data_IF_458002245439
#
_entry.id   IF_458002245439
#
_cell.length_a   1.000
_cell.length_b   1.000
_cell.length_c   1.000
_cell.angle_alpha   90.00
_cell.angle_beta   90.00
_cell.angle_gamma   90.00
#
_symmetry.space_group_name_H-M   'P 1'
#
loop_
_entity.id
_entity.type
_entity.pdbx_description
1 polymer ?
#
# COMPACT_ATOMS: atom_id res chain seq x y z
N UNK A 1 10.57 -1.74 -21.90
CA UNK A 1 9.16 -1.62 -22.17
C UNK A 1 9.02 -1.41 -23.60
N UNK A 2 10.13 -1.96 -24.41
CA UNK A 2 9.63 -1.55 -26.21
C UNK A 2 9.09 -2.64 -26.57
N UNK A 3 8.12 -2.55 -27.38
CA UNK A 3 7.24 -3.61 -27.60
C UNK A 3 7.53 -3.95 -29.33
N UNK A 4 7.93 -5.34 -29.42
CA UNK A 4 8.78 -5.93 -30.52
C UNK A 4 7.35 -5.85 -31.75
N UNK A 5 7.83 -5.26 -32.97
CA UNK A 5 7.06 -5.38 -33.72
C UNK A 5 6.49 -6.43 -34.64
N UNK A 6 7.18 -7.35 -34.97
CA UNK A 6 6.49 -8.25 -35.17
C UNK A 6 6.35 -9.49 -34.01
N UNK A 7 5.18 -9.41 -33.41
CA UNK A 7 4.59 -10.59 -32.45
C UNK A 7 4.68 -12.30 -32.96
N UNK A 8 5.02 -13.00 -32.10
CA UNK A 8 5.15 -14.34 -31.92
C UNK A 8 3.53 -14.66 -31.90
N UNK A 9 3.21 -15.38 -32.91
CA UNK A 9 2.07 -16.33 -33.03
C UNK A 9 1.41 -17.72 -33.13
N UNK A 10 2.53 -18.63 -33.20
CA UNK A 10 2.48 -19.91 -32.93
C UNK A 10 3.24 -20.41 -31.83
N UNK A 11 2.31 -21.52 -31.46
CA UNK A 11 2.52 -21.61 -30.17
C UNK A 11 3.40 -23.16 -30.13
N UNK A 12 3.99 -23.50 -28.81
CA UNK A 12 4.87 -24.26 -28.60
C UNK A 12 4.51 -25.57 -29.46
N UNK A 13 2.98 -25.97 -29.50
CA UNK A 13 2.92 -27.11 -29.69
C UNK A 13 3.02 -27.36 -31.22
N UNK A 14 2.55 -26.90 -32.23
CA UNK A 14 2.67 -25.92 -33.42
C UNK A 14 4.00 -25.95 -34.05
N UNK A 15 4.56 -25.12 -33.01
CA UNK A 15 6.40 -25.35 -33.12
C UNK A 15 6.10 -23.81 -34.07
N UNK A 16 7.65 -23.05 -33.72
CA UNK A 16 7.57 -21.39 -33.84
C UNK A 16 8.57 -21.58 -35.58
N UNK A 17 8.24 -20.49 -35.85
CA UNK A 17 9.15 -21.05 -37.14
C UNK A 17 10.43 -20.25 -36.86
N UNK A 18 11.67 -20.09 -37.81
CA UNK A 18 12.50 -19.81 -36.95
C UNK A 18 13.02 -18.15 -36.31
N UNK A 19 12.22 -17.26 -37.70
CA UNK A 19 12.68 -15.97 -36.94
C UNK A 19 11.69 -15.77 -35.72
N UNK A 20 10.20 -16.04 -35.27
CA UNK A 20 9.78 -16.21 -33.89
C UNK A 20 10.88 -16.69 -32.76
N UNK A 21 11.62 -18.09 -33.16
CA UNK A 21 12.36 -18.80 -32.50
C UNK A 21 13.43 -17.50 -31.99
N UNK A 22 14.42 -17.03 -33.36
CA UNK A 22 15.44 -16.24 -32.88
C UNK A 22 15.10 -14.67 -32.14
N UNK A 23 13.68 -14.52 -32.71
CA UNK A 23 13.43 -13.26 -31.52
C UNK A 23 13.12 -13.70 -30.34
N UNK A 24 12.36 -14.38 -29.94
CA UNK A 24 12.32 -14.99 -28.39
C UNK A 24 13.49 -15.31 -28.12
N UNK A 25 14.80 -16.05 -28.52
CA UNK A 25 16.13 -16.13 -27.96
C UNK A 25 16.58 -14.61 -27.23
N UNK A 26 16.32 -14.14 -27.88
CA UNK A 26 16.63 -12.28 -28.29
C UNK A 26 16.65 -11.67 -27.00
N UNK A 27 14.71 -12.02 -26.86
CA UNK A 27 14.08 -11.58 -25.21
C UNK A 27 14.64 -12.20 -24.20
N UNK A 28 15.10 -13.68 -24.46
CA UNK A 28 15.61 -14.19 -23.76
C UNK A 28 17.03 -14.07 -22.87
N UNK A 29 17.43 -13.70 -23.80
CA UNK A 29 18.86 -13.21 -23.77
C UNK A 29 19.30 -11.51 -23.08
N UNK A 30 18.16 -10.98 -23.09
CA UNK A 30 17.80 -9.19 -22.99
C UNK A 30 17.53 -9.29 -21.37
N UNK A 31 16.39 -10.50 -20.95
CA UNK A 31 15.71 -10.73 -19.63
C UNK A 31 16.48 -11.15 -19.05
N UNK A 32 18.18 -12.11 -19.43
CA UNK A 32 18.58 -12.74 -18.47
C UNK A 32 19.58 -11.45 -18.75
N UNK A 33 19.95 -10.88 -18.94
CA UNK A 33 20.89 -9.43 -18.66
C UNK A 33 20.31 -8.39 -17.85
N UNK A 34 19.00 -7.77 -17.97
CA UNK A 34 18.53 -7.10 -17.44
C UNK A 34 18.01 -7.30 -15.70
N UNK A 35 18.07 -9.21 -15.59
CA UNK A 35 17.80 -9.56 -14.37
C UNK A 35 19.06 -9.52 -13.92
N UNK A 36 20.46 -9.82 -14.00
CA UNK A 36 21.58 -9.64 -13.39
C UNK A 36 21.98 -7.83 -13.05
N UNK A 37 21.45 -7.31 -13.87
CA UNK A 37 21.69 -5.80 -13.50
C UNK A 37 20.61 -5.03 -12.40
N UNK A 38 19.23 -5.74 -12.26
CA UNK A 38 18.18 -5.52 -11.50
C UNK A 38 18.41 -6.00 -10.29
N UNK A 39 19.10 -6.85 -9.98
CA UNK A 39 20.01 -7.69 -8.51
C UNK A 39 20.77 -6.54 -8.21
N UNK A 40 21.74 -6.40 -8.81
CA UNK A 40 22.24 -5.25 -7.97
C UNK A 40 21.78 -4.23 -7.57
N UNK A 41 20.82 -3.36 -8.36
CA UNK A 41 20.00 -2.24 -7.70
C UNK A 41 19.60 -2.39 -6.64
N UNK A 42 18.27 -3.79 -6.61
CA UNK A 42 17.76 -4.24 -5.31
C UNK A 42 18.73 -3.95 -4.00
N UNK A 43 19.90 -4.98 -4.67
CA UNK A 43 21.11 -5.16 -2.99
C UNK A 43 21.54 -3.79 -2.41
N UNK A 44 21.50 -2.83 -3.76
CA UNK A 44 22.36 -1.64 -3.29
C UNK A 44 20.85 -0.55 -2.41
N UNK A 45 19.52 -0.75 -3.03
CA UNK A 45 18.80 -0.50 -2.51
C UNK A 45 18.53 -0.66 -0.95
N UNK A 46 18.71 -2.13 -0.51
CA UNK A 46 18.73 -2.42 0.38
C UNK A 46 19.53 -2.06 1.36
N UNK A 47 20.73 -2.53 0.67
CA UNK A 47 22.29 -1.46 1.62
C UNK A 47 21.49 -0.27 2.52
N UNK A 48 20.84 0.86 1.40
CA UNK A 48 21.06 1.99 1.87
C UNK A 48 19.63 2.20 2.96
N UNK A 49 18.62 0.93 2.72
CA UNK A 49 17.30 0.96 3.70
C UNK A 49 17.60 0.91 4.78
N UNK A 50 19.02 -0.01 5.14
CA UNK A 50 19.67 -0.59 6.33
C UNK A 50 20.45 0.58 7.01
N UNK A 51 21.20 1.34 5.93
CA UNK A 51 21.86 2.58 6.37
C UNK A 51 21.34 3.65 7.21
N UNK A 52 19.98 4.13 6.74
CA UNK A 52 19.14 4.95 7.45
C UNK A 52 18.09 4.53 8.21
N UNK A 53 17.91 3.37 8.57
CA UNK A 53 16.96 2.90 9.43
C UNK A 53 17.73 1.95 10.22
N UNK A 54 19.33 1.74 10.20
CA UNK A 54 19.65 0.86 11.43
C UNK A 54 19.72 1.82 13.36
N UNK A 55 19.27 2.83 13.08
CA UNK A 55 19.30 3.73 14.40
C UNK A 55 17.72 3.33 14.69
N UNK A 56 16.92 2.77 14.30
CA UNK A 56 15.26 2.62 14.59
C UNK A 56 15.38 1.43 15.12
N UNK A 57 15.54 1.79 16.60
CA UNK A 57 15.48 0.03 17.60
C UNK A 57 14.73 0.52 18.73
N UNK A 58 13.89 0.03 19.20
CA UNK A 58 12.67 -0.05 20.41
C UNK A 58 13.73 0.05 21.72
N UNK A 59 13.68 1.22 22.08
CA UNK A 59 14.55 1.45 23.35
C UNK A 59 13.61 1.96 24.81
N UNK A 60 12.04 2.00 24.41
CA UNK A 60 11.30 2.45 25.95
C UNK A 60 10.02 1.60 24.90
N UNK A 61 8.89 1.73 26.11
CA UNK A 61 8.04 0.41 26.62
C UNK A 61 6.90 1.91 25.90
N UNK A 62 6.69 3.42 26.48
CA UNK A 62 5.87 3.85 25.93
C UNK A 62 6.48 5.31 26.21
N UNK A 63 5.93 6.21 25.05
CA UNK A 63 6.76 7.62 24.78
C UNK A 63 5.47 8.90 25.11
N UNK A 64 4.12 8.36 25.32
CA UNK A 64 3.20 8.91 26.42
C UNK A 64 2.64 10.13 25.34
N UNK A 65 3.03 9.94 24.07
CA UNK A 65 2.70 10.69 22.56
C UNK A 65 1.19 10.85 22.85
N UNK A 66 0.36 11.91 22.26
CA UNK A 66 -1.15 11.93 22.08
C UNK A 66 -0.86 12.06 20.87
N UNK A 67 -0.20 12.31 19.67
CA UNK A 67 -0.51 12.18 18.41
C UNK A 67 -0.22 11.05 17.94
N UNK A 68 -1.09 10.62 16.86
CA UNK A 68 -1.26 9.39 15.82
C UNK A 68 -1.48 10.07 14.45
N UNK A 69 -2.07 8.67 13.55
CA UNK A 69 -2.77 8.71 12.30
C UNK A 69 -3.93 8.03 12.16
N UNK A 70 -4.45 8.89 12.00
CA UNK A 70 -5.72 8.66 11.59
C UNK A 70 -6.17 7.18 10.08
N UNK A 71 -6.24 6.39 10.70
CA UNK A 71 -6.80 5.25 9.42
C UNK A 71 -8.27 4.93 9.09
N UNK A 72 -8.35 4.67 8.14
CA UNK A 72 -9.61 4.52 7.49
C UNK A 72 -9.54 2.85 6.49
N UNK A 73 -10.28 2.59 6.06
CA UNK A 73 -10.59 1.16 4.94
C UNK A 73 -10.28 1.82 3.67
N UNK A 74 -9.40 1.76 2.95
CA UNK A 74 -9.13 2.25 1.84
C UNK A 74 -9.89 1.14 0.64
N UNK A 75 -10.84 1.88 0.27
CA UNK A 75 -11.65 1.59 -0.97
C UNK A 75 -11.26 2.48 -2.51
N UNK A 76 -10.94 1.77 -3.27
CA UNK A 76 -10.45 2.35 -4.64
C UNK A 76 -11.48 1.56 -5.82
N UNK A 77 -11.82 2.04 -7.06
CA UNK A 77 -12.76 2.02 -7.45
C UNK A 77 -14.28 1.28 -7.14
N UNK A 78 -14.53 1.86 -5.73
CA UNK A 78 -15.76 1.24 -5.17
C UNK A 78 -15.37 -0.60 -4.76
N UNK A 79 -14.32 -0.81 -4.75
CA UNK A 79 -14.30 -1.70 -4.28
C UNK A 79 -12.99 -1.75 -2.80
N UNK A 80 -13.14 -2.14 -1.24
CA UNK A 80 -12.86 -2.00 -0.52
C UNK A 80 -11.14 -2.79 -0.59
N UNK A 81 -10.07 -1.84 -0.81
CA UNK A 81 -8.80 -3.17 -1.16
C UNK A 81 -8.06 -3.82 0.26
N UNK A 82 -8.39 -2.67 1.19
CA UNK A 82 -7.49 -2.99 2.41
C UNK A 82 -9.04 -2.62 3.86
N UNK A 83 -9.14 -3.52 4.08
CA UNK A 83 -10.65 -3.60 5.64
C UNK A 83 -9.43 -2.44 6.80
N UNK A 84 -10.83 -1.65 7.33
CA UNK A 84 -10.07 -1.57 8.60
C UNK A 84 -9.17 -2.39 9.42
N UNK A 85 -9.59 -3.76 9.73
CA UNK A 85 -9.16 -4.46 10.89
C UNK A 85 -7.94 -4.84 10.13
N UNK A 86 -7.60 -4.92 9.02
CA UNK A 86 -6.42 -5.13 8.70
C UNK A 86 -5.45 -4.31 8.95
N UNK A 87 -5.45 -3.03 8.44
CA UNK A 87 -5.00 -1.75 9.10
C UNK A 87 -4.79 -1.79 10.73
N UNK A 88 -5.73 -2.11 11.26
CA UNK A 88 -5.17 -1.52 12.75
C UNK A 88 -4.69 -3.05 13.44
N UNK A 89 -4.75 -3.94 13.27
CA UNK A 89 -4.47 -5.24 13.47
C UNK A 89 -3.07 -5.21 14.10
N UNK A 90 -2.31 -5.31 15.17
CA UNK A 90 -1.37 -5.23 16.19
C UNK A 90 -0.72 -3.94 16.26
N UNK A 91 -1.32 -2.77 15.81
CA UNK A 91 -1.34 -1.28 16.36
C UNK A 91 -2.38 -1.10 18.10
N UNK A 92 -1.94 0.27 18.45
CA UNK A 92 -2.11 0.51 19.94
C UNK A 92 -2.93 1.96 19.60
N UNK A 93 -4.78 1.74 19.78
CA UNK A 93 -5.37 3.13 19.80
C UNK A 93 -4.76 4.14 20.22
N UNK A 94 -5.10 5.49 20.23
CA UNK A 94 -4.93 6.92 21.19
C UNK A 94 -5.71 6.80 22.27
N UNK A 95 -6.58 6.99 21.91
CA UNK A 95 -8.18 6.94 22.62
C UNK A 95 -8.90 5.94 23.15
N UNK A 96 -9.60 5.72 23.92
CA UNK A 96 -10.30 4.65 24.07
C UNK A 96 -11.61 4.54 23.25
N UNK A 97 -11.64 3.27 22.57
CA UNK A 97 -12.69 2.42 21.52
C UNK A 97 -13.75 2.32 21.93
N UNK A 98 -14.36 3.50 21.90
CA UNK A 98 -16.15 3.56 21.78
C UNK A 98 -17.04 2.73 20.73
N UNK A 99 -18.21 1.85 21.10
CA UNK A 99 -19.15 1.74 20.59
C UNK A 99 -19.94 2.49 20.28
N UNK A 100 -21.25 2.46 19.23
CA UNK A 100 -22.18 3.64 19.07
C UNK A 100 -22.92 3.72 19.98
N UNK A 101 -22.89 3.01 20.70
CA UNK A 101 -23.91 3.35 22.28
C UNK A 101 -23.33 3.83 23.47
N UNK A 102 -21.70 4.27 23.44
CA UNK A 102 -20.80 4.90 24.15
C UNK A 102 -20.40 3.26 25.24
N UNK A 103 -20.41 2.48 24.99
CA UNK A 103 -19.56 1.36 25.88
C UNK A 103 -18.59 0.86 25.18
N UNK A 104 -17.32 0.52 26.09
CA UNK A 104 -16.05 0.63 26.01
C UNK A 104 -15.78 -0.73 25.57
N UNK A 105 -14.87 -0.59 24.18
CA UNK A 105 -14.42 -1.79 23.83
C UNK A 105 -13.05 -2.17 24.04
N UNK A 106 -12.32 -1.32 23.79
CA UNK A 106 -10.50 -1.16 24.40
C UNK A 106 -10.29 -0.18 24.78
N UNK A 107 -9.25 -0.07 25.30
CA UNK A 107 -8.67 0.80 26.50
C UNK A 107 -7.77 1.31 25.24
N UNK A 108 -7.42 2.66 25.59
CA UNK A 108 -6.28 3.50 24.94
C UNK A 108 -4.64 2.94 25.44
N UNK A 109 -4.03 2.54 24.38
CA UNK A 109 -2.78 2.21 24.66
C UNK A 109 -2.43 0.38 24.64
N UNK A 110 -3.77 -0.18 24.44
CA UNK A 110 -4.21 -1.52 24.57
C UNK A 110 -3.79 -2.13 22.87
N UNK A 111 -2.85 -2.99 22.88
CA UNK A 111 -2.40 -3.83 21.37
C UNK A 111 -3.90 -4.66 20.64
N UNK A 112 -4.20 -4.24 19.38
CA UNK A 112 -5.15 -4.55 18.90
C UNK A 112 -5.21 -5.83 18.55
N UNK A 113 -5.57 -7.26 19.08
CA UNK A 113 -5.37 -8.61 18.47
C UNK A 113 -6.48 -8.76 18.16
N UNK A 114 -6.75 -9.95 17.43
CA UNK A 114 -7.73 -10.94 16.66
C UNK A 114 -9.06 -10.91 17.35
N UNK A 115 -9.09 -10.85 19.07
CA UNK A 115 -10.20 -10.81 19.58
C UNK A 115 -11.01 -9.94 19.87
N UNK A 116 -10.15 -8.73 19.42
CA UNK A 116 -11.10 -7.16 19.44
C UNK A 116 -12.05 -7.22 18.41
N UNK A 117 -10.87 -7.41 17.11
CA UNK A 117 -11.48 -7.29 15.49
C UNK A 117 -13.26 -7.24 15.15
N UNK A 118 -13.75 -8.69 16.17
CA UNK A 118 -15.03 -8.77 16.22
C UNK A 118 -15.76 -7.83 16.41
N UNK A 119 -15.10 -7.45 17.63
CA UNK A 119 -15.87 -6.17 18.56
C UNK A 119 -16.20 -4.95 17.69
N UNK A 120 -15.16 -4.38 17.15
CA UNK A 120 -14.69 -3.24 16.14
C UNK A 120 -15.62 -3.65 15.02
N UNK A 121 -15.61 -4.60 14.53
CA UNK A 121 -16.44 -4.56 13.12
C UNK A 121 -17.64 -4.31 13.40
N UNK A 122 -18.90 -5.27 14.70
CA UNK A 122 -19.78 -4.77 14.92
C UNK A 122 -20.16 -3.64 15.58
N UNK A 123 -19.42 -3.04 15.72
CA UNK A 123 -19.21 -1.51 16.03
C UNK A 123 -19.79 -0.51 15.09
N UNK A 124 -19.46 -1.17 13.90
CA UNK A 124 -19.21 -0.26 12.61
C UNK A 124 -18.21 0.45 12.33
N UNK A 125 -17.07 0.89 12.97
CA UNK A 125 -16.20 1.88 12.78
C UNK A 125 -15.78 1.71 11.79
N UNK A 126 -15.29 3.45 10.85
CA UNK A 126 -14.76 3.41 9.69
C UNK A 126 -13.43 3.41 9.93
N UNK A 127 -13.64 4.63 10.95
CA UNK A 127 -11.95 5.10 11.06
C UNK A 127 -11.42 4.96 12.65
N UNK A 128 -10.40 5.12 12.61
CA UNK A 128 -9.41 5.08 14.29
C UNK A 128 -8.16 5.70 14.15
N UNK A 129 -7.62 6.44 15.10
CA UNK A 129 -6.69 7.20 15.62
C UNK A 129 -6.24 6.29 16.37
N UNK A 130 -4.64 5.87 15.42
CA UNK A 130 -3.76 4.97 16.13
C UNK A 130 -2.30 5.34 16.22
N UNK A 131 -1.55 4.70 17.54
CA UNK A 131 -0.59 5.04 17.15
C UNK A 131 0.45 4.67 16.28
N UNK A 132 1.39 5.87 15.52
CA UNK A 132 2.25 5.19 14.79
C UNK A 132 3.81 5.58 14.95
N UNK A 133 5.03 4.57 14.68
CA UNK A 133 6.22 5.24 14.51
C UNK A 133 6.40 6.78 13.82
N UNK A 134 5.70 7.18 13.02
CA UNK A 134 6.07 8.16 12.37
C UNK A 134 5.44 9.33 13.39
N UNK A 135 4.99 9.32 14.42
CA UNK A 135 4.41 9.95 15.52
C UNK A 135 4.97 10.09 16.69
N UNK A 136 6.06 8.82 16.67
CA UNK A 136 6.75 8.70 18.06
C UNK A 136 7.43 9.85 18.51
N UNK A 137 7.90 10.05 19.74
CA UNK A 137 8.45 11.17 20.15
C UNK A 137 9.62 10.55 21.14
N UNK A 138 10.27 9.41 20.96
CA UNK A 138 11.19 8.84 21.71
C UNK A 138 12.84 9.05 20.96
N UNK A 139 13.84 9.59 22.08
CA UNK A 139 14.88 10.12 21.03
C UNK A 139 15.61 9.10 20.83
N UNK A 140 16.12 8.81 19.15
CA UNK A 140 17.28 8.38 19.13
C UNK A 140 16.61 6.58 18.36
N UNK A 141 15.57 6.55 18.24
CA UNK A 141 14.64 5.12 18.46
C UNK A 141 13.44 5.42 18.57
N UNK A 142 12.39 4.32 18.47
CA UNK A 142 10.93 4.46 18.73
C UNK A 142 10.36 3.49 19.76
N UNK A 143 9.34 3.90 20.70
CA UNK A 143 8.70 3.03 21.64
C UNK A 143 7.81 1.55 21.51
N UNK A 144 7.59 0.92 22.34
CA UNK A 144 6.83 -0.37 21.68
C UNK A 144 5.50 -0.26 21.49
N UNK A 145 5.46 0.82 22.26
CA UNK A 145 3.37 1.04 22.10
C UNK A 145 3.30 1.42 20.79
N UNK A 146 4.10 2.96 20.39
CA UNK A 146 4.35 3.19 18.82
C UNK A 146 4.61 2.35 17.89
N UNK A 147 5.00 1.10 17.83
CA UNK A 147 5.76 0.38 17.23
C UNK A 147 4.20 -1.03 16.95
N UNK A 148 3.87 -1.20 18.51
CA UNK A 148 3.00 -2.62 18.73
C UNK A 148 3.39 -3.61 18.55
N UNK A 149 2.45 -4.67 17.69
CA UNK A 149 3.22 -6.15 17.97
C UNK A 149 4.14 -6.55 16.84
N UNK A 150 4.95 -7.46 17.34
CA UNK A 150 6.16 -8.10 16.55
C UNK A 150 5.29 -9.63 15.76
N UNK A 151 5.36 -8.73 14.35
CA UNK A 151 4.33 -9.77 13.20
C UNK A 151 5.42 -11.01 13.39
N UNK A 152 6.53 -11.41 14.29
CA UNK A 152 6.92 -13.21 14.53
C UNK A 152 6.33 -13.79 15.56
N UNK A 153 6.23 -13.42 16.50
CA UNK A 153 5.71 -13.77 17.84
C UNK A 153 4.14 -13.50 17.97
N UNK A 154 3.37 -12.62 17.12
CA UNK A 154 2.03 -12.02 17.71
C UNK A 154 2.07 -11.19 19.62
N UNK A 155 2.89 -11.20 20.02
CA UNK A 155 3.28 -10.57 21.14
C UNK A 155 3.79 -8.92 21.22
N UNK A 156 3.57 -8.16 22.36
CA UNK A 156 4.45 -6.93 21.90
C UNK A 156 5.60 -7.01 21.77
N UNK A 157 6.42 -6.14 21.27
CA UNK A 157 7.71 -5.93 20.46
C UNK A 157 8.51 -5.48 22.00
N UNK A 158 9.95 -6.22 21.53
CA UNK A 158 10.77 -6.40 23.03
C UNK A 158 11.57 -5.03 22.96
N UNK A 159 12.10 -4.62 23.87
CA UNK A 159 13.35 -3.59 24.09
C UNK A 159 13.83 -4.07 23.31
N UNK A 160 14.69 -3.12 22.71
CA UNK A 160 16.41 -3.63 21.96
C UNK A 160 16.34 -4.28 20.41
N UNK A 161 14.79 -4.29 20.01
CA UNK A 161 14.61 -5.08 18.96
C UNK A 161 15.14 -4.02 17.96
N UNK A 162 15.84 -4.33 16.69
CA UNK A 162 16.04 -3.30 15.32
C UNK A 162 15.09 -3.66 14.51
N UNK A 163 13.77 -3.19 14.75
CA UNK A 163 13.13 -3.24 14.28
C UNK A 163 13.25 -2.27 12.47
N UNK A 164 13.73 -1.35 12.49
CA UNK A 164 14.36 -0.51 11.03
C UNK A 164 15.03 -1.89 10.36
N UNK A 165 15.89 -2.65 10.68
CA UNK A 165 16.34 -3.01 9.75
C UNK A 165 15.84 -4.63 9.78
N UNK A 166 14.87 -4.80 10.35
CA UNK A 166 13.91 -5.77 10.13
C UNK A 166 13.07 -5.51 9.05
N UNK A 167 12.50 -4.29 9.14
CA UNK A 167 11.59 -3.35 7.84
C UNK A 167 12.63 -3.52 6.70
N UNK A 168 13.72 -2.73 6.30
CA UNK A 168 14.69 -2.95 5.40
C UNK A 168 15.17 -4.15 4.82
N UNK A 169 15.68 -5.22 5.65
CA UNK A 169 15.07 -6.39 5.19
C UNK A 169 14.54 -7.11 4.61
N UNK A 170 13.17 -6.57 4.94
CA UNK A 170 11.86 -7.62 4.72
C UNK A 170 11.28 -6.70 3.27
N UNK A 171 11.46 -5.07 2.95
CA UNK A 171 11.66 -4.70 1.81
C UNK A 171 12.37 -4.79 0.40
N UNK A 172 13.28 -5.05 1.17
CA UNK A 172 14.68 -5.59 0.14
C UNK A 172 14.60 -6.89 -0.59
N UNK A 173 13.93 -7.70 0.49
CA UNK A 173 14.23 -9.02 0.07
C UNK A 173 13.47 -9.68 -1.02
N UNK A 174 12.16 -9.41 -1.36
CA UNK A 174 11.50 -9.03 -2.34
C UNK A 174 11.55 -8.48 -3.39
N UNK A 175 12.25 -7.41 -3.60
CA UNK A 175 12.54 -6.59 -4.80
C UNK A 175 14.01 -7.27 -5.38
N UNK A 176 14.41 -8.28 -4.97
CA UNK A 176 15.80 -9.31 -5.39
C UNK A 176 14.65 -10.54 -6.18
N UNK A 177 13.36 -11.01 -5.38
CA UNK A 177 12.90 -11.83 -6.14
C UNK A 177 12.19 -11.58 -7.27
N UNK A 178 11.39 -10.13 -7.05
CA UNK A 178 10.47 -9.83 -8.17
C UNK A 178 11.50 -9.52 -9.65
N UNK A 179 12.84 -9.54 -9.38
CA UNK A 179 13.56 -9.32 -10.28
C UNK A 179 14.02 -10.28 -11.70
N UNK A 180 13.93 -11.25 -10.54
CA UNK A 180 14.09 -12.90 -11.17
C UNK A 180 12.66 -13.53 -11.81
N UNK A 181 11.06 -12.77 -11.24
CA UNK A 181 9.94 -13.32 -11.61
C UNK A 181 9.71 -12.78 -12.92
N UNK A 182 9.89 -11.50 -12.98
CA UNK A 182 10.03 -10.48 -14.01
C UNK A 182 10.16 -11.66 -15.56
N UNK A 183 11.18 -12.42 -15.38
CA UNK A 183 11.58 -13.11 -16.39
C UNK A 183 10.73 -14.65 -16.79
N UNK A 184 10.18 -15.07 -15.93
CA UNK A 184 9.30 -16.20 -16.18
C UNK A 184 7.34 -15.24 -16.22
N UNK A 185 7.03 -14.38 -16.43
CA UNK A 185 6.04 -13.83 -16.78
C UNK A 185 6.40 -12.73 -18.03
N UNK A 186 6.53 -14.22 -19.17
CA UNK A 186 6.75 -13.73 -20.49
C UNK A 186 5.68 -13.17 -20.98
N UNK A 187 6.13 -11.45 -20.90
CA UNK A 187 5.63 -10.68 -21.83
C UNK A 187 4.08 -10.33 -21.98
N UNK A 188 2.92 -11.09 -21.42
CA UNK A 188 1.20 -10.39 -21.45
C UNK A 188 2.12 -8.94 -20.71
N UNK A 189 2.00 -8.01 -21.76
CA UNK A 189 1.88 -6.40 -21.45
C UNK A 189 0.16 -6.66 -20.80
N UNK A 190 0.27 -6.47 -19.32
CA UNK A 190 -0.54 -5.74 -18.74
C UNK A 190 -0.65 -4.62 -19.27
N UNK A 191 -1.56 -4.16 -20.61
CA UNK A 191 -1.93 -2.99 -20.21
C UNK A 191 -3.44 -3.07 -19.10
N UNK A 192 -2.93 -2.21 -18.40
CA UNK A 192 -3.68 -1.81 -17.40
C UNK A 192 -4.59 -0.67 -17.77
N UNK A 193 -6.03 -1.31 -18.18
CA UNK A 193 -7.01 -0.39 -18.67
C UNK A 193 -7.35 0.69 -17.88
N UNK A 194 -6.79 1.55 -17.94
CA UNK A 194 -6.86 3.09 -17.46
C UNK A 194 -8.14 3.38 -18.06
N UNK A 195 -9.06 2.91 -16.96
CA UNK A 195 -10.26 3.09 -17.22
C UNK A 195 -10.51 4.78 -17.40
N UNK A 196 -10.95 5.04 -18.75
CA UNK A 196 -10.35 6.21 -19.52
C UNK A 196 -11.80 6.98 -19.34
N UNK A 197 -12.70 6.42 -18.52
CA UNK A 197 -14.16 6.79 -18.11
C UNK A 197 -15.04 6.17 -16.98
N UNK A 198 -14.66 7.55 -15.83
CA UNK A 198 -15.80 6.38 -14.50
C UNK A 198 -17.40 7.32 -14.96
N UNK A 199 -18.62 6.05 -14.88
CA UNK A 199 -19.50 6.60 -14.67
C UNK A 199 -20.22 6.33 -13.70
N UNK A 200 -20.90 7.57 -12.98
CA UNK A 200 -22.06 7.14 -11.61
C UNK A 200 -22.80 6.12 -11.60
N UNK A 201 -22.72 5.16 -10.54
CA UNK A 201 -24.31 4.36 -10.52
C UNK A 201 -25.49 5.22 -10.36
N UNK A 202 -25.66 6.87 -9.80
CA UNK A 202 -26.90 7.49 -9.31
C UNK A 202 -27.11 8.65 -9.81
N UNK A 203 -28.14 9.21 -10.53
CA UNK A 203 -28.22 10.15 -11.05
C UNK A 203 -28.15 11.03 -9.73
N UNK A 204 -27.48 12.83 -10.09
CA UNK A 204 -27.10 13.25 -9.05
C UNK A 204 -26.38 14.42 -9.34
N UNK A 205 -26.69 15.69 -8.58
CA UNK A 205 -25.91 16.77 -8.66
C UNK A 205 -24.11 16.77 -8.43
N UNK A 206 -22.94 16.72 -9.63
CA UNK A 206 -21.58 16.78 -9.30
C UNK A 206 -21.83 18.17 -8.61
N UNK A 207 -20.63 17.48 -7.61
CA UNK A 207 -19.97 18.72 -6.57
C UNK A 207 -18.11 18.32 -6.87
N UNK A 208 -17.35 18.98 -7.02
CA UNK A 208 -15.78 18.81 -7.31
C UNK A 208 -15.27 19.83 -6.33
N UNK A 209 -14.65 19.45 -5.08
CA UNK A 209 -13.70 19.84 -4.10
C UNK A 209 -12.64 19.83 -5.11
N UNK A 210 -11.51 20.88 -4.45
CA UNK A 210 -10.28 21.36 -5.07
C UNK A 210 -10.03 21.35 -6.51
N UNK A 211 -11.08 21.97 -7.31
CA UNK A 211 -10.58 21.80 -8.64
C UNK A 211 -9.96 22.56 -9.16
N UNK A 212 -8.59 22.59 -10.17
CA UNK A 212 -7.84 23.62 -10.85
C UNK A 212 -7.86 22.83 -12.02
N UNK A 213 -8.45 23.51 -12.92
CA UNK A 213 -8.60 23.28 -14.51
C UNK A 213 -8.38 24.25 -15.65
N UNK A 214 -7.66 23.43 -16.76
CA UNK A 214 -7.62 24.26 -17.71
C UNK A 214 -8.08 24.32 -19.04
N UNK A 215 -8.94 25.28 -19.60
CA UNK A 215 -9.59 24.75 -20.85
C UNK A 215 -8.92 24.61 -22.29
N UNK A 216 -8.73 23.59 -22.68
CA UNK A 216 -8.30 22.98 -23.93
C UNK A 216 -8.71 23.81 -25.03
N UNK A 217 -8.09 24.06 -26.21
CA UNK A 217 -8.84 24.62 -27.50
C UNK A 217 -9.76 24.31 -27.92
N UNK A 218 -10.27 22.95 -27.91
CA UNK A 218 -11.75 22.71 -28.03
C UNK A 218 -12.96 22.65 -27.09
N UNK A 219 -12.39 22.97 -25.72
CA UNK A 219 -13.48 23.68 -25.07
C UNK A 219 -13.67 22.62 -23.92
N UNK A 220 -13.02 21.68 -23.52
CA UNK A 220 -12.69 21.02 -23.05
C UNK A 220 -11.93 20.84 -21.39
N UNK A 221 -12.42 20.86 -20.20
CA UNK A 221 -11.95 21.29 -19.08
C UNK A 221 -10.95 19.62 -18.61
N UNK A 222 -9.91 20.13 -18.68
CA UNK A 222 -9.17 19.37 -18.01
C UNK A 222 -8.57 19.82 -17.04
N UNK A 223 -8.43 18.59 -15.91
CA UNK A 223 -7.95 18.77 -14.61
C UNK A 223 -6.74 18.54 -14.16
N UNK A 224 -6.04 19.60 -13.48
CA UNK A 224 -4.76 19.84 -13.25
C UNK A 224 -4.44 19.16 -11.80
N UNK A 225 -5.73 19.07 -10.70
CA UNK A 225 -5.09 18.37 -9.38
C UNK A 225 -5.29 16.85 -8.87
N UNK A 226 -4.50 16.34 -8.75
CA UNK A 226 -4.32 14.86 -8.42
C UNK A 226 -5.11 14.91 -7.53
N UNK A 227 -5.27 15.77 -6.51
CA UNK A 227 -6.38 15.35 -5.37
C UNK A 227 -7.59 15.86 -5.33
N UNK A 228 -8.32 15.76 -6.91
CA UNK A 228 -9.58 16.44 -6.89
C UNK A 228 -10.80 15.24 -6.28
N UNK A 229 -11.59 15.88 -5.47
CA UNK A 229 -12.63 14.94 -5.21
C UNK A 229 -13.82 15.28 -5.60
N UNK A 230 -14.27 14.36 -6.57
CA UNK A 230 -15.59 14.02 -6.81
C UNK A 230 -16.77 14.14 -5.93
N UNK A 231 -18.17 14.54 -6.04
CA UNK A 231 -19.06 14.45 -4.48
C UNK A 231 -20.36 14.27 -5.39
N UNK A 232 -21.24 13.25 -5.24
CA UNK A 232 -22.75 13.38 -6.35
C UNK A 232 -23.72 13.28 -5.03
N UNK A 233 -24.12 14.44 -5.17
CA UNK A 233 -25.37 14.86 -4.37
C UNK A 233 -26.81 14.12 -4.83
N UNK A 234 -27.54 13.28 -4.26
CA UNK A 234 -29.30 12.43 -4.74
C UNK A 234 -30.33 13.46 -3.91
N UNK A 235 -30.59 14.06 -3.76
CA UNK A 235 -31.84 14.90 -2.91
C UNK A 235 -31.52 15.42 -1.71
N UNK A 236 -30.10 16.36 -2.03
CA UNK A 236 -29.49 17.09 -0.71
C UNK A 236 -28.18 16.03 0.20
N UNK A 237 -28.49 14.87 -0.05
CA UNK A 237 -27.49 14.00 0.87
C UNK A 237 -26.10 13.49 0.29
N UNK A 238 -25.08 13.56 0.96
CA UNK A 238 -24.09 13.26 0.13
C UNK A 238 -24.02 11.58 0.27
N UNK A 239 -23.43 10.66 -0.84
CA UNK A 239 -24.09 9.24 -1.29
C UNK A 239 -22.51 8.93 -1.49
N UNK A 240 -21.73 9.62 -2.30
CA UNK A 240 -20.81 9.17 -2.96
C UNK A 240 -19.61 10.18 -2.86
#
# INVERSE_FOLDING_TARGET
GEIIENPIKSNFKEGLSVLEYFTSTHGARKGLADTALKTASSGYLTRRLVDVAQDAIIKEINCDTNNGVLVEEMVEGGNITASLTERILGRCPIDDVLDQNGNKILDAGTIIDETHLDAITSAGLRSMKIRSVLTCITKDGICATCYGRDLARGTPVNIGEAVGIIAAQSIGEPGTQLTMRTFHIGGAASASVVQSSSSSPIDGEIRVDNLKFINDTNGNKILLTRNAKIKIFSENEEKF
#
